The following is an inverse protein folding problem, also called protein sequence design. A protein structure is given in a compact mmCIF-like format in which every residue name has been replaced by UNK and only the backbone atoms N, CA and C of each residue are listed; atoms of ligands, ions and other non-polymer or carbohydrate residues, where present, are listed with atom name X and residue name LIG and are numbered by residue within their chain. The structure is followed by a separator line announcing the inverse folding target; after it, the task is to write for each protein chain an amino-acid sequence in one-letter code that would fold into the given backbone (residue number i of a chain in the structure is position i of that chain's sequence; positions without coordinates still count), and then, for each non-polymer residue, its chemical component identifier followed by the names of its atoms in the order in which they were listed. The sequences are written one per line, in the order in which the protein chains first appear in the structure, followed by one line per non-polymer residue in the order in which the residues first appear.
data_IF_380911499585
#
_entry.id   IF_380911499585
#
_cell.length_a   1.000
_cell.length_b   1.000
_cell.length_c   1.000
_cell.angle_alpha   90.00
_cell.angle_beta   90.00
_cell.angle_gamma   90.00
#
_symmetry.space_group_name_H-M   'P 1'
#
loop_
_entity.id
_entity.type
_entity.pdbx_description
1 polymer ?
#
# COMPACT_ATOMS: atom_id res chain seq x y z
N UNK A 1 32.26 -37.10 -41.18
CA UNK A 1 32.13 -36.49 -39.97
C UNK A 1 31.28 -36.20 -39.78
N UNK A 2 30.27 -36.50 -38.65
CA UNK A 2 29.35 -35.95 -38.19
C UNK A 2 29.69 -35.39 -37.01
N UNK A 3 29.11 -34.22 -36.93
CA UNK A 3 29.69 -33.04 -35.70
C UNK A 3 29.01 -33.85 -34.47
N UNK A 4 29.68 -34.27 -33.42
CA UNK A 4 29.29 -34.46 -32.26
C UNK A 4 28.12 -33.13 -31.96
N UNK A 5 27.09 -33.39 -31.53
CA UNK A 5 26.25 -32.36 -30.83
C UNK A 5 26.77 -33.12 -29.43
N UNK A 6 27.26 -31.60 -28.80
CA UNK A 6 27.53 -31.90 -27.23
C UNK A 6 26.32 -32.12 -26.43
N UNK A 7 25.53 -32.92 -25.99
CA UNK A 7 24.54 -33.03 -24.95
C UNK A 7 25.21 -32.37 -23.53
N UNK A 8 25.04 -30.77 -23.81
CA UNK A 8 25.31 -30.09 -22.60
C UNK A 8 24.59 -30.55 -21.60
N UNK A 9 24.52 -31.60 -20.94
CA UNK A 9 23.74 -32.40 -19.33
C UNK A 9 23.89 -30.65 -18.86
N UNK A 10 22.43 -30.00 -18.80
CA UNK A 10 21.91 -29.25 -17.80
C UNK A 10 22.11 -30.06 -16.24
N UNK A 11 22.43 -28.77 -15.32
CA UNK A 11 22.17 -29.07 -13.90
C UNK A 11 21.14 -28.56 -13.45
N UNK A 12 20.08 -28.45 -12.86
CA UNK A 12 18.92 -28.35 -12.56
C UNK A 12 18.48 -28.50 -11.08
N UNK A 13 18.15 -27.35 -10.66
CA UNK A 13 17.22 -26.99 -9.32
C UNK A 13 16.35 -26.73 -8.68
N UNK A 14 15.41 -26.89 -8.58
CA UNK A 14 13.87 -26.31 -8.15
C UNK A 14 13.65 -26.43 -6.67
N UNK A 15 12.95 -25.44 -6.91
CA UNK A 15 12.44 -25.23 -5.43
C UNK A 15 11.47 -24.28 -5.64
N UNK A 16 10.25 -25.34 -4.54
CA UNK A 16 8.67 -24.11 -4.96
C UNK A 16 8.42 -23.50 -3.44
N UNK A 17 7.74 -22.44 -3.95
CA UNK A 17 7.49 -20.56 -2.97
C UNK A 17 6.24 -21.10 -2.60
N UNK A 18 6.53 -21.34 -1.25
CA UNK A 18 5.25 -21.50 -0.41
C UNK A 18 3.99 -20.71 -0.44
N UNK A 19 2.81 -20.68 -0.37
CA UNK A 19 2.02 -19.80 -0.41
C UNK A 19 2.09 -18.83 0.68
N UNK A 20 2.57 -19.46 1.90
CA UNK A 20 2.42 -18.63 3.21
C UNK A 20 4.15 -17.68 2.97
N UNK A 21 4.62 -17.68 2.39
CA UNK A 21 6.10 -16.88 2.26
C UNK A 21 5.35 -15.46 0.80
N UNK A 22 4.98 -16.37 0.18
CA UNK A 22 4.30 -15.12 -0.96
C UNK A 22 2.83 -14.49 -1.28
N UNK A 23 2.05 -15.31 0.14
CA UNK A 23 1.19 -14.53 0.21
C UNK A 23 -0.24 -14.44 -0.62
N UNK A 24 -0.29 -15.18 -1.76
CA UNK A 24 -0.75 -15.06 -2.87
C UNK A 24 -0.30 -14.48 -3.93
N UNK A 25 0.54 -13.19 -3.83
CA UNK A 25 1.20 -12.46 -5.00
C UNK A 25 2.22 -12.73 -5.37
N UNK A 26 2.14 -12.76 -6.77
CA UNK A 26 3.33 -13.04 -7.89
C UNK A 26 4.15 -11.68 -7.78
N UNK A 27 3.93 -10.42 -7.39
CA UNK A 27 4.67 -9.35 -6.93
C UNK A 27 5.40 -10.24 -5.57
N UNK A 28 5.54 -10.06 -4.55
CA UNK A 28 5.97 -10.69 -3.90
C UNK A 28 6.99 -11.80 -3.99
N UNK A 29 6.52 -12.85 -5.21
CA UNK A 29 7.81 -13.96 -5.48
C UNK A 29 8.42 -13.30 -6.40
N UNK A 30 8.41 -12.16 -7.19
CA UNK A 30 9.00 -11.89 -8.25
C UNK A 30 10.09 -10.97 -7.21
N UNK A 31 9.52 -10.52 -6.12
CA UNK A 31 10.69 -9.63 -5.09
C UNK A 31 11.83 -10.36 -4.77
N UNK A 32 11.45 -11.61 -3.82
CA UNK A 32 11.67 -12.81 -3.34
C UNK A 32 13.08 -13.05 -4.30
N UNK A 33 12.90 -13.15 -5.90
CA UNK A 33 13.47 -14.19 -6.45
C UNK A 33 14.75 -12.37 -6.95
N UNK A 34 14.50 -11.43 -6.65
CA UNK A 34 15.16 -10.17 -6.73
C UNK A 34 16.39 -10.11 -5.30
N UNK A 35 15.75 -10.49 -4.45
CA UNK A 35 16.20 -10.88 -3.28
C UNK A 35 17.43 -12.08 -2.98
N UNK A 36 16.87 -12.88 -4.12
CA UNK A 36 17.86 -14.38 -4.37
C UNK A 36 19.18 -13.49 -4.81
N UNK A 37 18.48 -12.86 -6.19
CA UNK A 37 19.89 -12.82 -7.30
C UNK A 37 20.76 -11.65 -6.92
N UNK A 38 19.96 -10.92 -5.92
CA UNK A 38 21.01 -9.85 -5.50
C UNK A 38 22.27 -10.31 -4.32
N UNK A 39 22.05 -11.62 -4.06
CA UNK A 39 22.70 -12.38 -2.96
C UNK A 39 23.98 -13.18 -4.23
N UNK A 40 23.39 -13.71 -4.97
CA UNK A 40 24.05 -14.57 -5.93
C UNK A 40 25.48 -13.86 -6.54
N UNK A 41 26.61 -14.40 -7.03
CA UNK A 41 27.42 -13.77 -7.51
C UNK A 41 26.59 -13.62 -9.36
N UNK A 42 27.38 -12.11 -9.89
CA UNK A 42 27.09 -12.20 -11.01
C UNK A 42 26.59 -12.83 -12.10
N UNK A 43 27.46 -14.20 -12.23
CA UNK A 43 27.67 -15.05 -13.21
C UNK A 43 26.51 -15.73 -12.91
N UNK A 44 26.19 -16.13 -11.82
CA UNK A 44 24.78 -17.30 -11.69
C UNK A 44 23.60 -16.35 -11.25
N UNK A 45 23.34 -15.13 -11.55
CA UNK A 45 22.47 -14.22 -11.26
C UNK A 45 21.01 -14.80 -12.41
N UNK A 46 21.68 -14.87 -13.48
CA UNK A 46 20.65 -15.10 -14.63
C UNK A 46 20.51 -16.87 -14.95
N UNK A 47 21.18 -17.33 -14.29
CA UNK A 47 20.40 -18.36 -14.02
C UNK A 47 19.50 -18.80 -13.13
N UNK A 48 19.20 -17.89 -12.20
CA UNK A 48 17.96 -18.25 -11.21
C UNK A 48 16.87 -17.22 -12.02
N UNK A 49 15.51 -18.50 -12.06
CA UNK A 49 14.16 -18.16 -12.78
C UNK A 49 13.18 -18.15 -12.07
N UNK A 50 12.24 -17.70 -11.94
CA UNK A 50 10.81 -18.06 -11.38
C UNK A 50 9.96 -18.62 -12.48
N UNK A 51 9.27 -19.34 -12.70
CA UNK A 51 8.05 -19.95 -12.87
C UNK A 51 7.10 -20.05 -12.58
N UNK A 52 5.82 -19.39 -12.76
CA UNK A 52 4.92 -19.20 -11.65
C UNK A 52 5.50 -19.28 -9.94
N UNK A 53 5.31 -20.43 -9.54
CA UNK A 53 5.29 -20.24 -8.14
C UNK A 53 6.95 -20.97 -7.88
N UNK A 54 7.69 -21.80 -9.40
CA UNK A 54 8.66 -22.55 -8.73
C UNK A 54 9.99 -21.71 -9.32
N UNK A 55 11.00 -21.70 -8.41
CA UNK A 55 12.27 -21.39 -8.68
C UNK A 55 12.90 -22.38 -9.12
N UNK A 56 13.66 -21.90 -10.40
CA UNK A 56 14.50 -22.60 -11.46
C UNK A 56 16.26 -22.25 -11.36
N UNK A 57 17.03 -22.89 -10.45
CA UNK A 57 18.21 -22.80 -11.07
C UNK A 57 18.88 -24.07 -12.23
N UNK A 58 18.92 -23.17 -13.20
CA UNK A 58 19.87 -23.86 -14.02
C UNK A 58 21.10 -23.91 -15.13
N UNK A 59 22.17 -24.51 -14.56
CA UNK A 59 23.41 -23.89 -15.25
C UNK A 59 24.02 -24.91 -15.85
N UNK A 60 25.05 -25.21 -16.40
CA UNK A 60 25.94 -26.29 -17.69
C UNK A 60 26.61 -27.03 -16.72
N UNK A 61 26.59 -28.43 -17.11
CA UNK A 61 27.37 -29.33 -16.03
C UNK A 61 28.54 -28.92 -16.05
N UNK A 62 29.62 -28.21 -17.20
CA UNK A 62 30.88 -27.78 -16.86
C UNK A 62 31.09 -26.83 -15.74
N UNK A 63 29.61 -26.18 -14.92
CA UNK A 63 30.03 -25.40 -13.96
C UNK A 63 29.61 -25.59 -12.43
N UNK A 64 29.76 -27.31 -12.20
CA UNK A 64 29.07 -27.69 -11.33
C UNK A 64 29.72 -27.28 -9.83
N UNK A 65 30.81 -26.75 -9.57
CA UNK A 65 31.36 -25.97 -8.14
C UNK A 65 30.12 -25.36 -7.90
N UNK A 66 30.02 -23.69 -9.19
CA UNK A 66 29.30 -22.81 -9.07
C UNK A 66 27.90 -23.34 -8.39
N UNK A 67 27.27 -24.37 -9.52
CA UNK A 67 26.20 -24.75 -9.03
C UNK A 67 25.90 -25.05 -7.70
N UNK A 68 26.68 -25.74 -7.20
CA UNK A 68 26.46 -26.16 -6.05
C UNK A 68 26.81 -24.99 -4.90
N UNK A 69 27.88 -23.93 -5.24
CA UNK A 69 27.59 -22.54 -4.50
C UNK A 69 26.25 -22.05 -4.19
N UNK A 70 25.61 -21.80 -5.74
CA UNK A 70 24.84 -21.09 -5.97
C UNK A 70 23.40 -21.87 -5.19
N UNK A 71 23.08 -22.87 -5.39
CA UNK A 71 22.37 -24.01 -4.45
C UNK A 71 22.46 -24.07 -2.88
N UNK A 72 23.53 -23.39 -2.58
CA UNK A 72 23.42 -23.24 -1.20
C UNK A 72 22.99 -21.60 -0.67
N UNK A 73 23.33 -20.86 -1.28
CA UNK A 73 22.89 -19.46 -1.29
C UNK A 73 21.43 -19.52 -1.44
N UNK A 74 20.66 -19.62 -2.40
CA UNK A 74 19.03 -19.77 -3.15
C UNK A 74 18.74 -20.58 -1.34
N UNK A 75 19.00 -22.02 -1.02
CA UNK A 75 18.03 -22.40 0.02
C UNK A 75 18.09 -21.65 0.96
N UNK A 76 19.99 -20.86 1.43
CA UNK A 76 19.42 -20.07 2.41
C UNK A 76 19.15 -19.16 2.51
N UNK A 77 18.49 -18.63 1.61
CA UNK A 77 17.77 -17.04 0.83
C UNK A 77 16.11 -17.53 1.08
N UNK A 78 15.93 -18.95 0.80
CA UNK A 78 14.32 -19.37 0.90
C UNK A 78 14.46 -19.22 2.39
N UNK A 79 15.27 -19.85 3.19
CA UNK A 79 15.03 -20.13 4.98
C UNK A 79 14.61 -18.39 5.49
N UNK A 80 15.04 -17.40 4.63
CA UNK A 80 15.24 -16.16 5.26
C UNK A 80 13.74 -15.69 4.53
N UNK A 81 13.56 -16.24 3.67
CA UNK A 81 12.19 -15.50 2.73
C UNK A 81 11.26 -15.16 3.57
N UNK A 82 10.73 -15.91 4.77
CA UNK A 82 9.44 -15.58 5.25
C UNK A 82 9.78 -14.30 6.81
N UNK A 83 11.14 -14.18 6.75
CA UNK A 83 11.45 -12.77 7.68
C UNK A 83 11.74 -11.35 6.72
N UNK A 84 11.58 -11.83 5.21
CA UNK A 84 11.60 -10.33 4.25
C UNK A 84 10.46 -9.60 4.59
N UNK A 85 10.96 -8.03 5.05
CA UNK A 85 9.95 -7.32 4.94
C UNK A 85 9.23 -6.96 3.33
N UNK A 86 7.89 -6.35 3.73
CA UNK A 86 6.75 -6.42 2.53
C UNK A 86 7.32 -5.00 2.14
N UNK A 87 7.19 -4.71 0.78
CA UNK A 87 7.82 -3.05 -0.04
C UNK A 87 6.10 -2.94 -0.31
N UNK A 88 6.13 -1.33 -0.44
CA UNK A 88 4.51 -0.89 -0.62
C UNK A 88 3.89 -1.61 -2.20
N UNK A 89 4.86 -1.84 -2.81
CA UNK A 89 3.95 -2.68 -4.08
C UNK A 89 3.70 -3.94 -4.02
N UNK A 90 4.19 -4.40 -3.14
CA UNK A 90 3.88 -6.04 -2.75
C UNK A 90 2.43 -6.03 -1.87
N UNK A 91 2.40 -4.66 -0.51
CA UNK A 91 1.36 -5.09 0.03
C UNK A 91 0.27 -4.84 -0.47
N UNK A 92 0.08 -3.33 -1.80
CA UNK A 92 -1.00 -3.02 -2.89
C UNK A 92 -1.77 -4.53 -3.61
N UNK A 93 -0.37 -5.58 -3.95
CA UNK A 93 -0.78 -6.07 -4.54
C UNK A 93 -1.48 -8.13 -3.24
N UNK A 94 -0.74 -7.98 -2.69
CA UNK A 94 -1.11 -9.21 -1.21
C UNK A 94 -2.51 -8.34 -0.96
N UNK A 95 -2.98 -7.14 -0.33
CA UNK A 95 -4.11 -6.97 0.36
C UNK A 95 -5.54 -6.19 -0.89
N UNK A 96 -5.06 -6.05 -2.38
CA UNK A 96 -5.83 -6.15 -3.37
C UNK A 96 -5.79 -4.60 -3.12
N UNK A 97 -5.00 -3.44 -2.41
CA UNK A 97 -5.17 -2.06 -2.39
C UNK A 97 -4.52 -1.17 -3.21
N UNK A 98 -5.64 0.15 -3.35
CA UNK A 98 -4.41 1.23 -4.45
C UNK A 98 -3.72 1.48 -2.86
N UNK A 99 -2.73 2.45 -4.19
CA UNK A 99 -1.61 3.40 -3.81
C UNK A 99 -2.39 4.47 -2.52
N UNK A 100 -3.49 4.85 -3.04
CA UNK A 100 -4.25 5.81 -2.63
C UNK A 100 -4.98 5.46 -1.22
N UNK A 101 -4.88 4.45 -0.66
CA UNK A 101 -6.02 3.35 0.20
C UNK A 101 -4.56 3.52 0.75
N UNK A 102 -3.43 2.99 0.82
CA UNK A 102 -2.36 2.98 1.45
C UNK A 102 -1.67 3.89 2.09
N UNK A 103 -2.11 5.30 1.34
CA UNK A 103 -1.00 6.48 1.61
C UNK A 103 -2.52 6.78 3.03
N UNK A 104 -3.80 6.66 2.50
CA UNK A 104 -4.71 6.75 3.87
C UNK A 104 -4.57 6.21 5.43
N UNK A 105 -4.49 5.41 4.80
CA UNK A 105 -4.34 4.05 6.24
C UNK A 105 -3.12 3.79 6.67
N UNK A 106 -2.00 4.68 5.93
CA UNK A 106 -0.57 4.53 6.83
C UNK A 106 -0.73 6.49 7.43
N UNK A 107 -1.60 6.89 6.91
CA UNK A 107 -1.74 8.23 7.98
C UNK A 107 -2.83 8.29 9.32
N UNK A 108 -3.87 7.34 8.93
CA UNK A 108 -4.61 7.00 9.88
C UNK A 108 -4.32 5.81 10.85
N UNK A 109 -3.18 5.80 11.05
CA UNK A 109 -2.50 4.13 11.79
C UNK A 109 -2.93 3.24 11.22
N UNK A 110 -3.85 2.72 11.16
CA UNK A 110 -4.49 1.67 10.49
C UNK A 110 -3.84 0.91 9.67
N UNK A 111 -2.94 0.85 9.12
CA UNK A 111 -1.44 0.14 8.18
C UNK A 111 -0.56 0.49 8.72
N UNK A 112 0.37 -0.34 10.14
CA UNK A 112 1.33 0.07 10.73
C UNK A 112 2.67 -0.27 10.00
N UNK A 113 3.40 1.07 9.64
CA UNK A 113 5.14 0.33 9.29
C UNK A 113 5.84 0.43 10.25
N UNK A 114 6.69 -0.57 9.82
CA UNK A 114 7.61 -1.61 10.61
C UNK A 114 9.11 -0.84 10.53
N UNK A 115 8.87 0.65 9.80
CA UNK A 115 10.59 1.64 9.33
C UNK A 115 10.13 1.66 7.85
N UNK A 116 11.56 2.63 7.73
CA UNK A 116 11.68 2.48 6.12
C UNK A 116 12.92 2.02 6.03
N UNK A 117 13.02 1.88 4.50
CA UNK A 117 13.80 1.65 4.11
C UNK A 117 14.06 2.70 2.27
N UNK A 118 15.32 2.87 2.51
CA UNK A 118 16.18 3.75 1.78
C UNK A 118 16.71 2.62 0.84
N UNK A 119 16.36 3.13 -0.88
CA UNK A 119 16.97 2.44 -2.13
C UNK A 119 17.71 3.15 -3.51
N UNK A 120 18.58 3.29 -3.62
CA UNK A 120 19.17 4.13 -4.49
C UNK A 120 18.96 3.55 -6.03
N UNK A 121 18.42 4.15 -6.99
CA UNK A 121 17.77 3.91 -8.14
C UNK A 121 19.45 3.76 -8.99
N UNK A 122 19.55 3.03 -9.90
CA UNK A 122 20.69 2.66 -10.46
C UNK A 122 20.85 3.66 -11.55
N UNK A 123 21.90 4.37 -11.69
CA UNK A 123 21.82 5.23 -12.81
C UNK A 123 21.54 6.78 -12.17
N UNK A 124 20.84 6.89 -11.20
CA UNK A 124 20.04 8.50 -10.20
C UNK A 124 20.77 8.84 -9.13
N UNK A 125 21.17 10.15 -8.85
CA UNK A 125 21.12 10.65 -7.85
C UNK A 125 20.47 10.43 -6.83
N UNK A 126 19.32 10.37 -7.35
CA UNK A 126 18.14 10.11 -6.21
C UNK A 126 17.58 8.97 -5.66
N UNK A 127 17.71 9.27 -3.94
CA UNK A 127 17.21 8.07 -3.30
C UNK A 127 15.68 8.01 -2.94
N UNK A 128 15.07 6.87 -2.93
CA UNK A 128 13.75 7.29 -2.56
C UNK A 128 13.39 6.28 -1.07
N UNK A 129 13.16 6.83 -0.42
CA UNK A 129 12.22 6.09 1.17
C UNK A 129 11.26 5.50 1.35
N UNK A 130 11.13 4.67 1.56
CA UNK A 130 9.96 4.14 1.64
C UNK A 130 9.20 3.29 3.12
N UNK A 131 8.01 3.52 3.46
CA UNK A 131 7.50 2.87 4.40
C UNK A 131 7.86 1.10 4.26
N UNK A 132 8.00 0.27 4.66
CA UNK A 132 7.95 -1.41 4.87
C UNK A 132 7.35 -1.90 6.05
N UNK A 133 6.68 -3.28 5.32
CA UNK A 133 5.70 -3.38 6.61
C UNK A 133 6.12 -5.22 6.82
N UNK A 134 6.09 -5.62 8.27
CA UNK A 134 6.12 -6.97 8.73
C UNK A 134 5.48 -8.00 8.39
N UNK A 135 5.89 -8.93 8.02
CA UNK A 135 4.66 -9.95 6.82
C UNK A 135 4.05 -10.75 7.87
N UNK A 136 4.59 -11.00 8.64
CA UNK A 136 3.27 -11.30 10.43
C UNK A 136 2.30 -10.11 10.00
N UNK A 137 2.18 -8.93 10.13
CA UNK A 137 1.37 -8.23 10.67
C UNK A 137 0.25 -8.30 8.84
N UNK A 138 0.96 -8.35 8.09
CA UNK A 138 0.43 -8.18 6.87
C UNK A 138 -0.21 -9.36 6.56
N UNK A 139 0.03 -10.57 6.79
CA UNK A 139 -0.87 -12.02 7.14
C UNK A 139 -1.98 -12.10 8.12
N UNK A 140 -1.54 -11.03 8.92
CA UNK A 140 -2.78 -11.07 9.95
C UNK A 140 -3.71 -10.11 9.18
N UNK A 141 -3.70 -9.07 8.78
CA UNK A 141 -4.63 -8.37 8.15
C UNK A 141 -4.91 -9.07 7.12
N UNK A 142 -4.43 -9.97 6.18
CA UNK A 142 -5.08 -10.34 5.25
C UNK A 142 -6.32 -11.73 5.52
N UNK A 143 -5.97 -12.33 6.68
CA UNK A 143 -6.94 -13.12 7.51
C UNK A 143 -7.79 -12.50 7.88
N UNK A 144 -7.85 -11.48 8.36
CA UNK A 144 -8.86 -11.38 9.43
C UNK A 144 -10.02 -10.23 7.91
N UNK A 145 -9.39 -9.74 6.94
CA UNK A 145 -10.03 -9.08 6.14
C UNK A 145 -10.03 -7.74 6.18
N UNK A 146 -9.62 -7.20 7.36
CA UNK A 146 -9.66 -5.51 7.81
C UNK A 146 -9.99 -4.76 6.65
N UNK A 147 -9.14 -5.17 5.17
CA UNK A 147 -9.10 -4.19 4.53
C UNK A 147 -10.48 -3.30 3.96
N UNK A 148 -11.43 -4.59 3.70
CA UNK A 148 -13.00 -4.58 3.48
C UNK A 148 -13.78 -3.88 4.11
N UNK A 149 -13.30 -4.05 5.97
CA UNK A 149 -13.77 -3.33 6.92
C UNK A 149 -13.72 -1.94 6.64
N UNK A 150 -12.42 -1.61 6.67
CA UNK A 150 -11.93 0.24 6.55
C UNK A 150 -12.41 0.34 5.16
N UNK A 151 -12.99 -0.23 4.04
CA UNK A 151 -13.75 0.62 2.96
C UNK A 151 -15.04 0.94 3.41
N UNK A 152 -15.92 0.20 4.09
CA UNK A 152 -17.07 0.09 4.33
C UNK A 152 -16.84 1.49 5.25
N UNK A 153 -15.80 1.20 6.57
CA UNK A 153 -15.84 2.71 7.48
C UNK A 153 -15.77 3.91 6.65
N UNK A 154 -14.90 3.35 5.89
CA UNK A 154 -14.43 5.01 4.86
C UNK A 154 -15.74 5.59 3.58
N UNK A 155 -16.23 4.39 3.40
CA UNK A 155 -17.83 5.18 2.91
C UNK A 155 -18.58 5.75 3.48
N UNK A 156 -18.94 5.03 4.36
CA UNK A 156 -19.92 5.29 5.92
C UNK A 156 -19.33 6.59 6.33
N UNK A 157 -18.15 7.25 6.29
CA UNK A 157 -17.34 8.43 7.11
C UNK A 157 -17.54 9.59 5.98
N UNK A 158 -17.57 9.31 4.87
CA UNK A 158 -17.81 9.61 3.52
C UNK A 158 -19.04 10.22 2.85
N UNK A 159 -20.07 9.23 3.38
CA UNK A 159 -21.68 9.90 3.46
C UNK A 159 -21.78 10.10 4.90
N UNK A 160 -21.54 10.16 5.81
CA UNK A 160 -21.67 11.51 6.76
C UNK A 160 -21.06 12.47 6.73
N UNK A 161 -19.62 13.04 6.03
CA UNK A 161 -19.20 14.29 5.54
C UNK A 161 -20.14 14.99 4.88
N UNK A 162 -20.45 13.89 3.83
CA UNK A 162 -21.75 14.41 2.65
C UNK A 162 -22.67 15.27 3.32
N UNK A 163 -23.26 15.00 4.49
CA UNK A 163 -24.50 14.96 4.94
C UNK A 163 -24.11 16.22 5.69
N UNK A 164 -23.53 16.38 6.64
CA UNK A 164 -22.49 17.00 7.48
C UNK A 164 -22.90 18.77 6.41
N UNK A 165 -21.79 18.35 5.12
CA UNK A 165 -21.29 19.47 4.28
C UNK A 165 -22.89 19.99 3.63
N UNK A 166 -23.84 19.07 3.48
CA UNK A 166 -25.12 19.53 2.60
C UNK A 166 -25.79 20.83 3.69
N UNK A 167 -25.88 19.95 5.27
CA UNK A 167 -26.58 20.49 6.03
C UNK A 167 -26.00 21.98 6.26
N UNK A 168 -24.73 22.27 6.02
CA UNK A 168 -23.94 23.28 6.52
C UNK A 168 -24.02 24.15 5.69
N UNK A 169 -24.08 23.80 3.83
CA UNK A 169 -24.42 24.65 3.03
C UNK A 169 -26.00 25.27 3.27
N UNK A 170 -26.51 24.07 3.63
CA UNK A 170 -28.08 24.77 3.91
C UNK A 170 -28.53 26.24 4.43
N UNK A 171 -27.80 25.74 6.10
CA UNK A 171 -27.69 26.82 6.81
C UNK A 171 -26.92 28.26 6.55
N UNK A 172 -26.05 28.11 5.87
CA UNK A 172 -25.12 29.01 4.97
C UNK A 172 -25.85 30.17 4.24
N UNK A 173 -26.80 28.85 3.39
CA UNK A 173 -27.69 29.92 2.24
C UNK A 173 -28.76 30.59 3.18
N UNK A 174 -29.09 30.04 3.93
CA UNK A 174 -30.17 30.43 4.98
C UNK A 174 -29.87 32.02 5.59
N UNK A 175 -28.92 32.07 6.23
CA UNK A 175 -28.04 32.81 6.75
C UNK A 175 -27.84 34.17 5.51
N UNK A 176 -27.54 33.43 4.55
CA UNK A 176 -27.58 34.46 3.75
C UNK A 176 -28.87 35.28 2.60
N UNK A 177 -29.97 34.43 2.91
CA UNK A 177 -31.08 34.88 2.67
C UNK A 177 -31.65 35.93 3.75
N UNK A 178 -31.42 35.71 5.00
CA UNK A 178 -31.81 36.69 5.76
C UNK A 178 -30.93 38.07 5.91
N UNK A 179 -29.76 37.87 6.10
CA UNK A 179 -28.73 39.15 5.70
C UNK A 179 -29.67 40.06 4.61
N UNK A 180 -29.75 39.04 3.48
CA UNK A 180 -30.25 40.08 1.96
C UNK A 180 -31.73 40.58 2.77
N UNK A 181 -32.52 40.09 3.42
CA UNK A 181 -34.10 40.57 3.88
C UNK A 181 -33.62 41.95 5.08
N UNK A 182 -33.21 41.49 5.44
CA UNK A 182 -32.43 42.78 6.43
C UNK A 182 -31.61 44.19 5.62
N UNK A 183 -31.12 43.51 4.54
CA UNK A 183 -30.70 45.04 4.09
C UNK A 183 -31.86 45.47 3.33
N UNK A 184 -32.38 44.72 2.57
CA UNK A 184 -34.14 45.32 1.60
C UNK A 184 -35.00 46.00 2.98
N UNK A 185 -35.22 45.51 4.22
CA UNK A 185 -36.07 46.36 4.94
C UNK A 185 -35.03 47.81 5.84
N UNK A 186 -33.85 47.95 5.80
CA UNK A 186 -32.92 49.08 6.37
C UNK A 186 -33.22 49.98 5.03
N UNK A 187 -33.41 49.54 3.66
CA UNK A 187 -33.59 50.70 3.10
C UNK A 187 -34.74 51.42 2.91
N UNK A 188 -35.72 51.10 3.60
CA UNK A 188 -37.40 51.84 3.80
C UNK A 188 -37.24 51.95 4.97
N UNK A 189 -37.33 53.22 5.36
CA UNK A 189 -37.99 53.74 6.77
C UNK A 189 -36.58 54.42 7.43
N UNK A 190 -36.67 54.98 8.02
CA UNK A 190 -36.06 55.66 8.87
C UNK A 190 -35.55 55.32 10.75
N UNK A 191 -34.65 56.04 11.91
CA UNK A 191 -34.10 55.61 12.43
C UNK A 191 -34.52 55.67 13.86
N UNK A 192 -35.09 54.74 14.31
CA UNK A 192 -35.62 53.97 15.55
C UNK A 192 -34.25 53.75 16.43
N UNK A 193 -33.49 54.19 17.46
CA UNK A 193 -32.23 53.35 18.35
C UNK A 193 -32.48 52.00 18.39
N UNK A 194 -31.72 51.05 18.27
CA UNK A 194 -31.88 49.54 18.93
C UNK A 194 -31.35 49.23 19.91
N UNK A 195 -32.62 48.59 20.40
CA UNK A 195 -32.58 48.37 21.81
C UNK A 195 -31.81 46.85 21.38
N UNK A 196 -30.70 46.84 22.43
CA UNK A 196 -29.64 46.03 22.26
C UNK A 196 -29.85 45.21 23.47
N UNK A 197 -29.66 43.58 23.24
CA UNK A 197 -29.54 42.28 24.07
C UNK A 197 -30.87 41.88 24.03
N UNK A 198 -31.52 42.11 22.63
CA UNK A 198 -32.59 41.15 22.92
C UNK A 198 -32.65 39.78 21.89
N UNK A 199 -30.87 39.38 21.20
CA UNK A 199 -31.24 38.37 20.28
C UNK A 199 -30.42 37.40 20.77
N UNK A 200 -30.08 37.56 22.27
CA UNK A 200 -29.56 36.15 23.48
C UNK A 200 -30.62 35.42 24.07
N UNK A 201 -31.91 35.93 23.78
CA UNK A 201 -33.35 35.41 24.65
C UNK A 201 -33.99 34.19 23.19
N UNK A 202 -33.57 34.71 22.05
CA UNK A 202 -34.45 33.69 21.19
C UNK A 202 -33.59 32.45 20.77
N UNK A 203 -32.69 32.55 21.35
CA UNK A 203 -31.69 31.02 20.93
C UNK A 203 -31.80 29.78 21.68
N UNK A 204 -32.91 30.21 22.99
CA UNK A 204 -33.28 29.22 23.62
C UNK A 204 -34.63 28.50 23.63
N UNK A 205 -35.13 29.15 22.68
CA UNK A 205 -36.94 28.70 22.49
C UNK A 205 -37.80 28.33 23.39
N UNK A 206 -37.71 29.40 24.85
CA UNK A 206 -38.15 29.11 26.17
C UNK A 206 -39.61 29.74 25.88
N UNK A 207 -40.48 29.76 24.42
CA UNK A 207 -41.70 30.30 24.55
C UNK A 207 -42.08 29.38 23.00
N UNK A 208 -42.52 28.14 23.88
CA UNK A 208 -43.85 27.42 23.36
C UNK A 208 -44.88 27.09 24.33
#
# INVERSE_FOLDING_TARGET
MPKHEKNTVELIRTWTLPVAVTMGSSVRAKGILQEIQARLPTISKKAVMLDGSDLILAMRAEEKAVFNAAVLVVSKALDDAPFLPVIPREIEDILGMKTSERHRWLADGRLRSAGTRTVRLAGRARQITFHVFEPKVVDELLNRGAVDEWRVEDAEAKAEKRLQAAHQAKLTRLSKKNKRSKTVDKSADGPGPPLRGWEDFDLDGLLR
#
